data_IF_363167141489
#
_entry.id   IF_363167141489
#
_cell.length_a   1.000
_cell.length_b   1.000
_cell.length_c   1.000
_cell.angle_alpha   90.00
_cell.angle_beta   90.00
_cell.angle_gamma   90.00
#
_symmetry.space_group_name_H-M   'P 1'
#
loop_
_entity.id
_entity.type
_entity.pdbx_description
1 polymer ?
#
# COMPACT_ATOMS: atom_id res chain seq x y z
N UNK A 1 6.75 -15.18 -9.81
CA UNK A 1 6.28 -14.48 -9.34
C UNK A 1 4.88 -13.10 -9.72
N UNK A 2 4.49 -13.48 -10.71
CA UNK A 2 3.77 -12.39 -11.54
C UNK A 2 2.21 -12.83 -11.23
N UNK A 3 2.06 -13.81 -10.84
CA UNK A 3 0.23 -14.26 -10.18
C UNK A 3 -0.55 -13.49 -9.77
N UNK A 4 0.13 -13.20 -8.43
CA UNK A 4 0.05 -12.07 -7.28
C UNK A 4 0.46 -10.43 -7.63
N UNK A 5 1.00 -10.40 -8.28
CA UNK A 5 1.56 -8.86 -8.65
C UNK A 5 0.62 -7.76 -9.33
N UNK A 6 -0.38 -8.82 -10.73
CA UNK A 6 -1.20 -8.02 -11.12
C UNK A 6 -2.59 -7.65 -10.81
N UNK A 7 -3.15 -8.86 -9.49
CA UNK A 7 -4.45 -8.64 -8.61
C UNK A 7 -4.21 -7.35 -7.70
N UNK A 8 -2.83 -7.52 -7.16
CA UNK A 8 -2.60 -6.41 -6.09
C UNK A 8 -2.35 -4.96 -6.73
N UNK A 9 -2.16 -4.43 -8.02
CA UNK A 9 -1.56 -4.02 -8.78
C UNK A 9 -3.24 -3.15 -9.22
N UNK A 10 -3.71 -3.96 -9.86
CA UNK A 10 -5.72 -3.67 -10.31
C UNK A 10 -6.57 -3.38 -9.05
N UNK A 11 -6.22 -3.91 -8.06
CA UNK A 11 -6.79 -3.72 -6.40
C UNK A 11 -6.84 -2.58 -6.06
N UNK A 12 -5.35 -2.14 -6.05
CA UNK A 12 -4.52 -0.88 -5.25
C UNK A 12 -4.67 0.00 -6.39
N UNK A 13 -4.91 0.17 -7.09
CA UNK A 13 -5.59 0.98 -8.37
C UNK A 13 -6.66 1.30 -8.52
N UNK A 14 -7.80 0.32 -8.59
CA UNK A 14 -9.00 0.90 -8.27
C UNK A 14 -9.58 1.54 -6.96
N UNK A 15 -9.07 1.65 -6.15
CA UNK A 15 -9.26 2.16 -4.51
C UNK A 15 -8.89 3.10 -4.55
N UNK A 16 -7.65 3.76 -5.43
CA UNK A 16 -6.75 4.58 -5.86
C UNK A 16 -7.62 5.34 -6.72
N UNK A 17 -8.47 5.21 -7.38
CA UNK A 17 -9.20 5.65 -8.51
C UNK A 17 -10.74 5.74 -7.94
N UNK A 18 -11.40 5.03 -6.78
CA UNK A 18 -12.19 5.62 -5.98
C UNK A 18 -12.32 6.60 -4.92
N UNK A 19 -10.88 6.93 -4.95
CA UNK A 19 -10.75 7.63 -3.75
C UNK A 19 -10.65 9.15 -4.63
N UNK A 20 -9.57 9.51 -5.73
CA UNK A 20 -9.87 10.02 -6.52
C UNK A 20 -11.14 10.66 -7.07
N UNK A 21 -11.98 9.82 -7.38
CA UNK A 21 -13.19 10.13 -7.67
C UNK A 21 -14.13 10.79 -6.97
N UNK A 22 -13.69 10.56 -4.96
CA UNK A 22 -14.32 11.39 -4.29
C UNK A 22 -13.92 12.69 -3.89
N UNK A 23 -12.48 12.90 -4.41
CA UNK A 23 -12.11 14.60 -4.40
C UNK A 23 -12.89 15.12 -5.80
N UNK A 24 -13.92 14.85 -6.43
CA UNK A 24 -14.08 15.64 -7.20
C UNK A 24 -13.28 15.36 -8.73
N UNK A 25 -12.21 14.30 -8.81
CA UNK A 25 -11.58 13.96 -9.92
C UNK A 25 -12.17 12.46 -11.09
N UNK A 26 -12.02 12.83 -11.97
CA UNK A 26 -12.29 11.46 -13.04
C UNK A 26 -11.25 11.01 -13.26
N UNK A 27 -11.88 9.64 -12.32
CA UNK A 27 -10.57 8.59 -12.41
C UNK A 27 -10.96 7.55 -12.53
N UNK A 28 -10.20 6.78 -13.91
CA UNK A 28 -10.96 5.12 -14.61
C UNK A 28 -9.57 4.18 -14.70
N UNK A 29 -9.45 3.27 -14.36
CA UNK A 29 -8.80 2.31 -14.45
C UNK A 29 -9.00 1.40 -16.36
N UNK A 30 -8.32 0.96 -16.48
CA UNK A 30 -8.31 0.82 -17.84
C UNK A 30 -6.35 0.17 -18.11
N UNK A 31 -7.08 -0.94 -19.03
CA UNK A 31 -6.09 -2.33 -19.22
C UNK A 31 -5.76 -1.69 -20.57
N UNK A 32 -4.59 -1.74 -21.20
CA UNK A 32 -3.94 -1.26 -22.21
C UNK A 32 -2.48 -2.33 -22.68
N UNK A 33 -3.44 -2.76 -24.01
CA UNK A 33 -2.56 -4.76 -24.12
C UNK A 33 -2.44 -4.01 -26.11
N UNK A 34 -0.92 -3.99 -26.31
CA UNK A 34 -0.05 -4.27 -27.27
C UNK A 34 -0.15 -5.48 -28.17
N UNK A 35 -0.08 -5.71 -29.02
CA UNK A 35 -0.19 -7.29 -29.64
C UNK A 35 1.28 -7.83 -29.21
N UNK A 36 2.36 -7.51 -29.41
CA UNK A 36 3.61 -8.31 -28.69
C UNK A 36 4.34 -7.45 -27.35
N UNK A 37 3.60 -6.42 -25.92
CA UNK A 37 3.72 -6.53 -25.02
C UNK A 37 2.86 -6.89 -24.30
N UNK A 38 3.60 -6.75 -22.83
CA UNK A 38 2.73 -7.35 -21.51
C UNK A 38 1.70 -6.06 -21.63
N UNK A 39 0.51 -6.79 -20.88
CA UNK A 39 -0.52 -5.70 -20.65
C UNK A 39 -0.02 -4.61 -19.15
N UNK A 40 -0.42 -3.71 -19.62
CA UNK A 40 -0.06 -2.21 -19.02
C UNK A 40 -1.14 -1.83 -18.02
N UNK A 41 -1.66 -1.48 -16.94
CA UNK A 41 -2.17 -0.96 -16.38
C UNK A 41 -2.33 0.16 -16.06
N UNK A 42 -3.36 1.05 -16.87
CA UNK A 42 -3.38 2.60 -16.57
C UNK A 42 -4.38 2.91 -15.90
N UNK A 43 -4.13 4.05 -14.96
CA UNK A 43 -5.06 4.95 -14.22
C UNK A 43 -5.44 6.25 -14.96
N UNK A 44 -6.30 6.36 -15.91
CA UNK A 44 -6.71 7.79 -16.17
C UNK A 44 -7.12 8.14 -15.49
N UNK A 45 -6.71 9.95 -15.23
CA UNK A 45 -6.87 10.75 -14.50
C UNK A 45 -6.99 12.44 -15.43
N UNK A 46 -8.25 12.57 -14.75
CA UNK A 46 -8.57 13.73 -16.23
C UNK A 46 -8.10 13.90 -17.36
N UNK A 47 -8.11 12.76 -18.05
CA UNK A 47 -7.51 12.25 -19.78
C UNK A 47 -5.94 12.03 -19.61
N UNK A 48 -5.31 12.03 -18.53
CA UNK A 48 -4.10 11.80 -18.21
C UNK A 48 -3.74 10.70 -17.86
N UNK A 49 -3.00 9.43 -18.85
CA UNK A 49 -2.75 7.96 -18.23
C UNK A 49 -1.55 8.43 -17.69
N UNK A 50 -1.98 7.23 -16.52
CA UNK A 50 -0.37 7.28 -15.18
C UNK A 50 -0.69 5.24 -15.15
N UNK A 51 0.32 4.78 -15.50
CA UNK A 51 0.89 3.59 -15.44
C UNK A 51 1.46 3.18 -13.91
N UNK A 52 0.09 2.13 -13.20
CA UNK A 52 0.55 1.54 -11.94
C UNK A 52 1.68 0.66 -12.04
N UNK A 53 2.94 0.84 -12.40
CA UNK A 53 3.71 0.21 -12.02
C UNK A 53 4.10 -0.70 -11.57
N UNK A 54 5.11 -1.79 -11.51
CA UNK A 54 5.75 -2.90 -10.72
C UNK A 54 5.72 -2.84 -9.70
N UNK A 55 6.39 -1.62 -9.04
CA UNK A 55 6.69 -0.83 -8.22
C UNK A 55 5.62 -0.94 -6.96
N UNK A 56 4.52 -0.11 -8.00
CA UNK A 56 3.34 0.18 -7.37
C UNK A 56 2.59 -0.65 -6.58
N UNK A 57 2.87 -2.51 -6.60
CA UNK A 57 2.11 -3.05 -6.42
C UNK A 57 1.64 -3.36 -4.78
N UNK A 58 2.71 -2.36 -4.23
CA UNK A 58 2.84 -2.89 -2.44
C UNK A 58 3.02 -3.88 -1.77
N UNK A 59 3.67 -4.89 -2.69
CA UNK A 59 4.13 -6.38 -1.70
C UNK A 59 5.39 -6.08 -0.81
N UNK A 60 6.20 -5.02 -1.29
CA UNK A 60 7.14 -4.94 -0.05
C UNK A 60 6.69 -4.06 0.96
N UNK A 61 5.95 -3.31 0.96
CA UNK A 61 5.57 -2.87 2.07
C UNK A 61 4.19 -4.14 2.63
N UNK A 62 3.55 -4.40 2.50
CA UNK A 62 2.61 -5.27 2.63
C UNK A 62 3.89 -6.39 3.54
N UNK A 63 4.40 -7.29 2.75
CA UNK A 63 5.42 -8.05 3.45
C UNK A 63 7.02 -7.16 4.69
N UNK A 64 6.54 -6.49 4.29
CA UNK A 64 7.58 -5.73 5.59
C UNK A 64 6.78 -5.42 6.87
N UNK A 65 5.40 -4.65 6.67
CA UNK A 65 4.34 -4.96 7.84
C UNK A 65 4.27 -6.05 8.17
N UNK A 66 3.94 -6.83 7.58
CA UNK A 66 4.01 -7.89 8.22
C UNK A 66 5.21 -9.38 8.90
N UNK A 67 6.47 -8.84 8.57
CA UNK A 67 7.42 -9.03 9.24
C UNK A 67 7.66 -8.26 10.62
N UNK A 68 7.30 -7.11 10.36
CA UNK A 68 7.21 -6.42 11.75
C UNK A 68 6.25 -6.92 12.71
N UNK A 69 5.01 -7.24 12.74
CA UNK A 69 3.77 -7.81 12.92
C UNK A 69 4.27 -9.15 13.53
N UNK A 70 5.21 -9.98 12.95
CA UNK A 70 5.67 -10.99 13.59
C UNK A 70 6.37 -11.14 14.43
N UNK A 71 7.69 -10.22 13.98
CA UNK A 71 8.50 -9.93 15.09
C UNK A 71 7.92 -9.48 16.17
N UNK A 72 7.03 -8.48 16.62
CA UNK A 72 6.74 -8.11 17.97
C UNK A 72 5.97 -9.23 18.57
N UNK A 73 4.67 -10.05 17.88
CA UNK A 73 4.32 -10.62 17.99
C UNK A 73 5.24 -12.28 18.85
N UNK A 74 6.03 -12.46 18.74
CA UNK A 74 6.78 -13.28 19.01
C UNK A 74 7.73 -12.86 20.21
N UNK A 75 8.42 -11.66 20.13
CA UNK A 75 8.90 -10.91 20.98
C UNK A 75 7.86 -10.67 22.10
N UNK A 76 6.36 -10.08 22.16
CA UNK A 76 5.85 -10.18 23.23
C UNK A 76 4.93 -11.68 23.56
N UNK A 77 5.23 -12.66 22.94
CA UNK A 77 4.60 -14.11 23.41
C UNK A 77 3.37 -13.89 23.46
N UNK A 78 2.54 -13.24 22.51
CA UNK A 78 1.55 -13.27 22.43
C UNK A 78 0.60 -14.15 21.80
N UNK A 79 -0.75 -14.49 22.45
CA UNK A 79 -1.74 -15.74 22.40
C UNK A 79 -1.75 -15.64 20.08
N UNK A 80 -1.95 -16.63 19.95
CA UNK A 80 -2.48 -17.46 18.55
C UNK A 80 -3.30 -16.69 18.15
N UNK A 81 -4.57 -16.38 18.50
CA UNK A 81 -6.17 -15.47 18.43
C UNK A 81 -5.68 -14.13 17.85
N UNK A 82 -4.66 -13.41 19.12
CA UNK A 82 -4.28 -12.01 19.05
C UNK A 82 -3.03 -11.95 17.99
N UNK A 83 -2.64 -12.94 17.97
CA UNK A 83 -1.65 -13.21 16.40
C UNK A 83 -1.79 -13.19 14.80
N UNK A 84 -3.05 -13.43 14.72
CA UNK A 84 -4.11 -13.70 13.52
C UNK A 84 -4.77 -12.07 13.39
N UNK A 85 -5.12 -11.44 14.47
CA UNK A 85 -5.63 -10.25 14.28
C UNK A 85 -4.58 -9.18 14.04
N UNK A 86 -3.01 -9.53 14.74
CA UNK A 86 -2.09 -8.82 14.43
C UNK A 86 -1.66 -8.80 12.87
N UNK A 87 -1.60 -9.74 12.32
CA UNK A 87 -1.24 -10.50 10.72
C UNK A 87 -1.92 -9.52 10.01
N UNK A 88 -3.37 -9.74 10.56
CA UNK A 88 -4.76 -9.36 9.20
C UNK A 88 -4.60 -7.85 9.62
N UNK A 89 -4.25 -7.38 10.72
CA UNK A 89 -3.96 -5.60 10.27
C UNK A 89 -3.02 -4.87 9.83
N UNK A 90 -1.78 -5.73 10.31
CA UNK A 90 -0.84 -5.05 9.26
C UNK A 90 -0.85 -5.70 8.11
N UNK A 91 -1.69 -6.44 7.38
CA UNK A 91 -1.98 -6.82 6.26
C UNK A 91 -3.20 -5.81 5.42
N UNK A 92 -4.31 -5.56 5.91
CA UNK A 92 -4.60 -4.49 5.63
C UNK A 92 -4.16 -3.07 5.68
N UNK A 93 -3.16 -2.57 6.71
CA UNK A 93 -2.19 -1.23 6.57
C UNK A 93 -1.31 -0.95 5.81
N UNK A 94 -0.55 -2.15 5.60
CA UNK A 94 0.28 -2.70 4.43
C UNK A 94 -0.36 -1.80 2.98
N UNK A 95 -1.53 -2.55 2.96
CA UNK A 95 -2.57 -2.50 1.51
C UNK A 95 -2.99 -1.07 1.50
N UNK A 96 -3.79 -0.42 2.63
CA UNK A 96 -3.89 0.95 2.56
C UNK A 96 -2.54 1.70 2.71
N UNK A 97 -1.71 1.77 2.86
CA UNK A 97 -1.01 2.71 3.13
C UNK A 97 0.11 2.70 1.07
N UNK A 98 -0.40 1.43 0.66
CA UNK A 98 0.03 1.00 -0.94
C UNK A 98 -1.01 2.00 -1.71
N UNK A 99 -2.31 2.31 -1.40
CA UNK A 99 -3.29 3.23 -2.07
C UNK A 99 -2.84 4.88 -1.74
N UNK A 100 -2.98 4.75 -0.46
CA UNK A 100 -2.29 6.06 0.00
C UNK A 100 -1.20 6.80 -0.85
N UNK A 101 0.22 6.13 -1.25
CA UNK A 101 1.17 6.17 -2.24
C UNK A 101 0.59 6.23 -3.37
N UNK A 102 -0.27 5.48 -4.00
CA UNK A 102 -0.96 6.04 -5.88
C UNK A 102 -1.57 7.08 -5.27
N UNK A 103 -2.15 7.18 -4.58
CA UNK A 103 -3.46 8.31 -4.54
C UNK A 103 -1.92 9.59 -4.60
N UNK A 104 -1.56 9.68 -3.92
CA UNK A 104 -0.29 11.08 -3.53
C UNK A 104 0.72 10.87 -4.78
N UNK A 105 1.03 9.99 -5.11
CA UNK A 105 2.29 10.33 -6.70
C UNK A 105 1.03 10.88 -7.25
N UNK A 106 -0.06 10.42 -8.33
CA UNK A 106 -0.81 10.89 -8.94
C UNK A 106 -1.57 12.27 -8.89
N UNK A 107 -1.72 13.00 -7.24
CA UNK A 107 -2.18 13.94 -7.18
C UNK A 107 -0.67 15.03 -7.79
N UNK A 108 0.57 14.69 -7.24
CA UNK A 108 1.33 15.29 -7.25
C UNK A 108 2.03 15.22 -8.80
N UNK A 109 2.06 14.38 -9.55
CA UNK A 109 2.18 14.33 -10.96
C UNK A 109 1.98 15.18 -12.16
N UNK A 110 0.64 15.94 -12.03
CA UNK A 110 0.95 17.03 -12.86
C UNK A 110 1.85 17.78 -12.56
N UNK A 111 2.22 18.32 -11.10
CA UNK A 111 2.77 19.72 -10.99
C UNK A 111 4.41 19.27 -10.73
N UNK A 112 4.80 17.90 -10.87
CA UNK A 112 6.22 17.57 -10.19
C UNK A 112 6.60 16.92 -11.57
N UNK A 113 6.03 16.79 -12.62
CA UNK A 113 6.55 16.12 -13.85
C UNK A 113 8.02 16.04 -13.94
N UNK A 114 8.61 17.43 -13.89
CA UNK A 114 10.16 17.62 -13.79
C UNK A 114 10.71 16.67 -13.03
N UNK A 115 10.28 16.57 -11.31
CA UNK A 115 11.40 15.88 -10.57
C UNK A 115 10.69 14.27 -10.32
N UNK A 116 9.43 13.93 -11.60
CA UNK A 116 8.87 12.66 -11.07
C UNK A 116 9.41 11.47 -10.24
N UNK A 117 10.87 11.12 -10.55
CA UNK A 117 11.71 9.81 -9.85
C UNK A 117 11.80 10.18 -8.41
N UNK A 118 12.09 11.46 -8.26
CA UNK A 118 12.58 12.58 -6.50
C UNK A 118 11.15 11.73 -6.44
N UNK A 119 10.24 12.66 -6.69
CA UNK A 119 8.92 12.63 -5.71
C UNK A 119 8.30 10.83 -5.58
N UNK A 120 8.38 10.47 -6.65
CA UNK A 120 8.04 8.90 -6.59
C UNK A 120 9.22 7.77 -5.18
N UNK A 121 9.86 8.34 -5.43
CA UNK A 121 10.69 7.72 -4.41
C UNK A 121 10.33 8.61 -2.93
N UNK A 122 10.33 10.03 -2.74
CA UNK A 122 9.71 10.68 -1.80
C UNK A 122 8.86 10.17 -1.01
N UNK A 123 7.60 9.63 -1.70
CA UNK A 123 6.19 9.31 -1.40
C UNK A 123 6.59 7.85 -0.91
N UNK A 124 7.35 7.16 -2.00
CA UNK A 124 7.29 5.59 -1.31
C UNK A 124 7.95 5.24 -0.27
N UNK A 125 9.20 6.32 0.42
CA UNK A 125 9.86 6.50 1.43
C UNK A 125 8.95 6.48 2.47
N UNK A 126 8.55 8.11 2.60
CA UNK A 126 7.38 8.09 3.66
C UNK A 126 5.80 7.37 3.86
N UNK A 127 5.61 7.05 2.99
CA UNK A 127 4.65 5.95 3.35
C UNK A 127 4.63 4.67 3.32
N UNK A 128 6.11 4.50 2.96
CA UNK A 128 6.45 2.63 3.78
C UNK A 128 6.67 2.75 5.28
N UNK A 129 7.72 4.10 5.77
CA UNK A 129 7.90 4.25 7.23
C UNK A 129 6.59 4.42 7.79
N UNK A 130 5.84 5.59 6.85
CA UNK A 130 4.63 5.25 7.56
C UNK A 130 3.88 4.57 8.28
N UNK A 131 3.70 3.54 7.18
CA UNK A 131 2.95 1.67 7.64
C UNK A 131 3.79 0.89 8.92
N UNK A 132 5.09 1.23 8.91
CA UNK A 132 5.74 0.60 9.75
C UNK A 132 5.63 1.11 10.93
N UNK A 133 5.48 2.54 11.22
CA UNK A 133 5.39 3.12 12.84
C UNK A 133 4.08 2.84 13.00
N UNK A 134 2.89 2.58 12.10
CA UNK A 134 1.54 2.24 11.91
C UNK A 134 1.30 1.11 12.78
N UNK A 135 2.04 0.17 12.30
CA UNK A 135 1.68 -1.15 12.32
C UNK A 135 2.62 -1.20 13.90
N UNK A 136 3.86 -0.70 14.18
CA UNK A 136 4.52 -0.64 15.82
C UNK A 136 3.32 -0.01 16.66
N UNK A 137 2.77 1.12 16.48
CA UNK A 137 2.12 1.44 17.17
C UNK A 137 0.38 1.32 17.53
N UNK A 138 -0.05 0.49 16.49
CA UNK A 138 -1.22 -0.65 16.69
C UNK A 138 -0.57 -1.37 17.36
N UNK A 139 0.72 -1.81 17.31
CA UNK A 139 0.85 -3.48 18.18
C UNK A 139 1.41 -2.98 19.68
N UNK A 140 1.89 -2.07 19.72
CA UNK A 140 2.87 -1.58 21.19
C UNK A 140 1.48 -1.09 22.02
N UNK A 141 0.67 -0.76 21.46
CA UNK A 141 -0.92 0.44 22.58
C UNK A 141 -1.56 -1.31 23.16
N UNK A 142 -2.79 -1.45 23.15
CA UNK A 142 -3.56 -2.68 23.83
C UNK A 142 -2.80 -4.12 24.15
N UNK A 143 -1.88 -4.31 22.89
CA UNK A 143 -1.15 -5.47 23.13
C UNK A 143 -0.15 -6.28 24.06
N UNK A 144 0.23 -4.83 24.60
CA UNK A 144 1.39 -4.53 25.31
C UNK A 144 0.45 -4.54 27.14
N UNK A 145 -0.48 -4.05 26.95
CA UNK A 145 -1.46 -3.45 28.25
C UNK A 145 -1.81 -4.97 28.86
N UNK A 146 -2.75 -5.87 28.03
CA UNK A 146 -3.01 -7.33 27.68
C UNK A 146 -1.91 -8.30 27.76
N UNK A 147 -0.32 -8.39 27.90
CA UNK A 147 0.64 -8.96 28.16
C UNK A 147 1.01 -9.08 29.41
N UNK A 148 0.99 -7.66 29.99
CA UNK A 148 0.95 -7.41 31.14
C UNK A 148 0.42 -7.92 32.44
N UNK A 149 -0.88 -7.67 32.00
CA UNK A 149 -1.96 -8.24 32.96
C UNK A 149 -2.23 -9.85 32.77
N UNK A 150 -1.80 -10.51 31.90
CA UNK A 150 -1.91 -12.33 31.94
C UNK A 150 -0.52 -12.73 32.54
N UNK A 151 0.53 -11.65 33.12
CA UNK A 151 1.53 -12.38 34.36
C UNK A 151 1.63 -12.07 35.05
#
# INVERSE_FOLDING_TARGET
MDTLDWPLRALAGKWSGYLLNSIGKTAELSVHSEPNSDPVLLLIVENNPFQVAAECNGFGVILSSLLLALMLSIYYKIKPLNLAVNITAALFLGFVFNIIRIFCIILLAPNMMAYYDIMHETVGFITFWGCLIAVWVLLNGPTREQALEAN
#
